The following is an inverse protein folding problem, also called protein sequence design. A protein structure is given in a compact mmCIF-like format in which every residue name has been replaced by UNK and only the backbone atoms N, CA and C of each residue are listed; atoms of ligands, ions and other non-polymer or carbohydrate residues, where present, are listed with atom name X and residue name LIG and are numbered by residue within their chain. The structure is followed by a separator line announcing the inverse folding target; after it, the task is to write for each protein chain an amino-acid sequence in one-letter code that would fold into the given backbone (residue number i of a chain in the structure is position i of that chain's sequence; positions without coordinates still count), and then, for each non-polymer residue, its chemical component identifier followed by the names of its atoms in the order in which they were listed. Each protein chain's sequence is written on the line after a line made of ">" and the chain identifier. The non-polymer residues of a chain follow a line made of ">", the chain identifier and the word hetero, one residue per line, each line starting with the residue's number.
data_IF_731422880714
#
_entry.id   IF_731422880714
#
_cell.length_a   1.000
_cell.length_b   1.000
_cell.length_c   1.000
_cell.angle_alpha   90.00
_cell.angle_beta   90.00
_cell.angle_gamma   90.00
#
_symmetry.space_group_name_H-M   'P 1'
#
loop_
_entity.id
_entity.type
_entity.pdbx_description
1 polymer ?
#
# COMPACT_ATOMS: atom_id res chain seq x y z
N UNK A 1 -27.23 -9.41 17.61
CA UNK A 1 -26.54 -8.76 16.87
C UNK A 1 -26.26 -9.68 15.45
N UNK A 2 -26.96 -8.64 14.30
CA UNK A 2 -26.13 -9.18 13.35
C UNK A 2 -24.37 -8.71 12.75
N UNK A 3 -23.37 -9.87 12.31
CA UNK A 3 -22.37 -8.97 11.46
C UNK A 3 -22.48 -8.16 10.49
N UNK A 4 -21.78 -7.25 10.14
CA UNK A 4 -21.77 -6.46 9.66
C UNK A 4 -21.10 -7.69 7.89
N UNK A 5 -21.69 -7.57 6.89
CA UNK A 5 -21.51 -8.92 6.03
C UNK A 5 -21.12 -8.05 5.32
N UNK A 6 -20.07 -7.38 4.41
CA UNK A 6 -19.48 -6.87 3.32
C UNK A 6 -18.02 -5.80 3.64
N UNK A 7 -17.27 -5.63 3.61
CA UNK A 7 -15.89 -4.74 3.62
C UNK A 7 -14.82 -4.71 2.60
N UNK A 8 -15.24 -3.36 1.96
CA UNK A 8 -14.16 -3.26 0.96
C UNK A 8 -13.52 -2.29 1.55
N UNK A 9 -11.99 -2.13 0.47
CA UNK A 9 -10.95 -1.07 0.67
C UNK A 9 -11.30 -0.55 -0.38
N UNK A 10 -10.62 1.34 -0.31
CA UNK A 10 -9.78 1.08 -1.62
C UNK A 10 -8.53 2.17 -1.43
N UNK A 11 -7.29 2.06 -2.21
CA UNK A 11 -6.75 2.62 -2.60
C UNK A 11 -6.76 4.09 -3.22
N UNK A 12 -6.43 5.34 -2.96
CA UNK A 12 -6.53 6.44 -3.15
C UNK A 12 -5.25 7.01 -3.69
N UNK A 13 -5.02 6.83 -4.61
CA UNK A 13 -3.64 8.05 -5.15
C UNK A 13 -3.63 9.28 -5.19
N UNK A 14 -3.06 9.99 -4.93
CA UNK A 14 -3.10 11.79 -4.83
C UNK A 14 -2.26 12.11 -6.24
N UNK A 15 -2.77 12.37 -7.29
CA UNK A 15 -1.65 12.73 -8.68
C UNK A 15 -1.11 14.01 -8.18
N UNK A 16 -0.05 14.34 -7.68
CA UNK A 16 0.30 15.63 -7.41
C UNK A 16 1.80 15.58 -7.71
N UNK A 17 2.43 13.96 -8.05
CA UNK A 17 3.77 14.29 -8.18
C UNK A 17 3.79 12.53 -8.19
N UNK A 18 5.11 11.70 -9.01
CA UNK A 18 5.21 10.16 -9.76
C UNK A 18 5.72 9.94 -8.30
N UNK A 19 4.43 9.31 -7.68
CA UNK A 19 4.91 8.52 -6.36
C UNK A 19 3.90 7.19 -6.25
N UNK A 20 4.11 6.41 -6.62
CA UNK A 20 3.14 4.81 -6.90
C UNK A 20 2.93 4.52 -5.53
N UNK A 21 3.18 5.36 -5.05
CA UNK A 21 3.12 4.68 -3.22
C UNK A 21 1.73 5.87 -2.45
N UNK A 22 0.70 4.98 -2.31
CA UNK A 22 -0.14 5.44 -1.26
C UNK A 22 0.12 6.07 0.24
N UNK A 23 -0.37 7.06 0.63
CA UNK A 23 0.13 7.25 2.17
C UNK A 23 -1.20 7.12 3.02
N UNK A 24 -2.78 6.64 2.03
CA UNK A 24 -3.77 6.55 3.06
C UNK A 24 -4.38 5.65 2.35
N UNK A 25 -5.27 4.65 3.67
CA UNK A 25 -5.81 3.52 3.15
C UNK A 25 -7.22 3.92 3.72
N UNK A 26 -8.34 3.71 2.63
CA UNK A 26 -9.92 3.89 2.91
C UNK A 26 -10.50 2.94 2.68
N UNK A 27 -10.81 2.42 4.06
CA UNK A 27 -11.47 1.28 4.44
C UNK A 27 -13.37 1.78 5.00
N UNK A 28 -14.05 0.73 4.16
CA UNK A 28 -15.36 1.46 4.06
C UNK A 28 -16.47 -0.36 4.29
N UNK A 29 -17.15 0.28 4.73
CA UNK A 29 -17.99 -1.42 4.92
C UNK A 29 -19.27 -0.90 5.05
N UNK A 30 -20.57 -1.77 4.93
CA UNK A 30 -21.67 -2.28 4.84
C UNK A 30 -22.60 -1.90 6.43
N UNK A 31 -23.30 -0.66 6.34
CA UNK A 31 -23.83 -0.39 7.98
C UNK A 31 -24.37 -1.58 8.43
N UNK A 32 -24.82 -1.82 9.69
CA UNK A 32 -25.57 -2.34 10.28
C UNK A 32 -26.55 -2.39 10.46
N UNK A 33 -27.85 -2.93 9.96
CA UNK A 33 -29.13 -2.55 10.06
C UNK A 33 -30.12 -2.27 11.14
N UNK A 34 -29.87 -2.71 12.39
CA UNK A 34 -29.87 -2.72 13.59
C UNK A 34 -30.51 -1.17 14.28
N UNK A 35 -31.10 -1.06 14.66
CA UNK A 35 -31.70 0.38 14.97
C UNK A 35 -30.84 1.16 16.16
N UNK A 36 -29.76 0.15 17.00
CA UNK A 36 -29.45 0.50 18.43
C UNK A 36 -27.81 0.52 17.93
N UNK A 37 -27.14 0.69 16.61
CA UNK A 37 -26.09 0.85 16.67
C UNK A 37 -25.21 1.84 17.12
N UNK A 38 -24.45 1.75 17.87
CA UNK A 38 -23.67 2.49 18.52
C UNK A 38 -22.14 3.41 18.09
N UNK A 39 -21.22 2.38 17.72
CA UNK A 39 -19.83 2.35 16.87
C UNK A 39 -20.07 1.43 16.49
N UNK A 40 -18.72 0.98 15.49
CA UNK A 40 -18.19 0.04 14.82
C UNK A 40 -17.06 0.11 15.14
N UNK A 41 -16.22 -0.81 16.13
CA UNK A 41 -14.98 -1.45 16.62
C UNK A 41 -13.98 -1.84 15.17
N UNK A 42 -13.18 -1.11 14.96
CA UNK A 42 -12.10 -1.81 13.40
C UNK A 42 -11.17 -2.14 14.43
N UNK A 43 -10.36 -3.21 14.17
CA UNK A 43 -9.28 -3.81 14.24
C UNK A 43 -8.58 -3.67 12.84
N UNK A 44 -7.20 -3.52 13.24
CA UNK A 44 -5.79 -3.91 12.51
C UNK A 44 -4.96 -5.11 12.30
N UNK A 45 -4.51 -5.47 11.48
CA UNK A 45 -2.76 -6.22 11.92
C UNK A 45 -1.98 -5.52 10.71
N UNK A 46 -0.73 -5.74 11.09
CA UNK A 46 0.48 -5.23 10.60
C UNK A 46 1.42 -6.13 9.92
N UNK A 47 1.68 -6.73 8.99
CA UNK A 47 2.33 -7.23 8.62
C UNK A 47 2.15 -8.81 8.87
N UNK A 48 0.66 -9.36 8.78
CA UNK A 48 -0.12 -10.52 9.51
C UNK A 48 -1.45 -10.27 8.91
N UNK A 49 -1.84 -11.40 8.68
CA UNK A 49 -3.26 -11.70 8.41
C UNK A 49 -4.56 -12.17 9.44
N UNK A 50 -3.63 -12.30 11.04
CA UNK A 50 -4.20 -12.86 11.93
C UNK A 50 -4.15 -12.24 13.28
N UNK A 51 -2.86 -11.08 13.52
CA UNK A 51 -2.99 -10.75 14.47
C UNK A 51 -3.67 -9.39 15.05
N UNK A 52 -4.97 -9.76 15.10
CA UNK A 52 -5.70 -8.23 14.68
C UNK A 52 -5.68 -7.70 16.02
N UNK A 53 -5.42 -6.33 16.11
CA UNK A 53 -5.35 -5.61 17.27
C UNK A 53 -6.30 -4.35 17.41
N UNK A 54 -7.02 -4.22 18.48
CA UNK A 54 -7.51 -2.85 18.72
C UNK A 54 -7.17 -1.43 17.98
N UNK A 55 -7.61 -0.66 16.83
CA UNK A 55 -7.17 0.06 15.84
C UNK A 55 -8.33 1.52 16.03
N UNK A 56 -9.44 1.36 15.53
CA UNK A 56 -10.17 2.89 16.18
C UNK A 56 -12.03 2.35 16.16
N UNK A 57 -12.27 3.02 16.92
CA UNK A 57 -13.84 3.14 17.02
C UNK A 57 -14.53 4.29 16.54
N UNK A 58 -15.28 3.89 15.35
CA UNK A 58 -16.01 4.76 14.11
C UNK A 58 -17.29 4.90 14.85
N UNK A 59 -17.78 6.15 15.30
CA UNK A 59 -19.46 5.97 15.79
C UNK A 59 -20.16 6.08 14.41
N UNK A 60 -21.37 5.13 14.64
CA UNK A 60 -22.69 5.60 14.02
C UNK A 60 -23.48 7.12 13.59
N UNK A 61 -23.64 7.39 12.26
CA UNK A 61 -23.32 6.49 11.27
C UNK A 61 -22.64 6.70 10.20
N UNK A 62 -21.39 6.75 10.36
CA UNK A 62 -20.08 6.97 9.76
C UNK A 62 -19.73 5.04 9.21
N UNK A 63 -19.74 4.75 8.06
CA UNK A 63 -19.31 3.59 8.10
C UNK A 63 -17.71 3.20 7.20
N UNK A 64 -17.33 4.38 7.14
CA UNK A 64 -16.02 3.91 6.37
C UNK A 64 -14.23 5.08 7.88
N UNK A 65 -13.36 4.74 7.33
CA UNK A 65 -12.01 4.98 7.70
C UNK A 65 -10.78 5.74 7.27
N UNK A 66 -10.61 6.56 7.20
CA UNK A 66 -9.10 6.80 6.61
C UNK A 66 -7.85 6.54 7.69
N UNK A 67 -7.27 5.49 7.25
CA UNK A 67 -5.94 5.15 8.12
C UNK A 67 -4.83 6.00 7.25
N UNK A 68 -4.71 6.69 7.80
CA UNK A 68 -3.00 7.83 7.22
C UNK A 68 -2.02 7.01 8.05
N UNK A 69 -2.05 6.63 8.94
CA UNK A 69 -0.32 6.07 9.69
C UNK A 69 -0.02 4.56 9.34
N UNK A 70 0.19 4.86 7.82
CA UNK A 70 0.50 3.35 6.87
C UNK A 70 1.57 3.86 6.73
N UNK A 71 3.09 2.91 5.98
CA UNK A 71 4.29 3.03 5.69
C UNK A 71 4.22 1.78 4.37
N UNK A 72 4.45 2.19 3.24
CA UNK A 72 5.09 1.97 2.08
C UNK A 72 6.27 0.42 2.97
N UNK A 73 5.92 -0.98 1.70
CA UNK A 73 6.46 -2.18 1.78
C UNK A 73 5.90 -2.72 3.15
N UNK A 74 4.51 -2.48 3.89
CA UNK A 74 3.55 -3.29 4.90
C UNK A 74 2.84 -3.59 4.10
N UNK A 75 2.12 -4.70 4.81
CA UNK A 75 0.68 -5.41 4.45
C UNK A 75 0.15 -5.42 5.60
N UNK A 76 -1.32 -4.42 5.72
CA UNK A 76 -2.36 -4.28 6.60
C UNK A 76 -3.56 -5.23 6.54
N UNK A 77 -3.97 -6.05 7.00
CA UNK A 77 -5.38 -6.45 7.37
C UNK A 77 -6.48 -5.28 8.28
N UNK A 78 -7.20 -5.34 7.79
CA UNK A 78 -8.33 -4.53 8.49
C UNK A 78 -9.91 -5.40 8.70
N UNK A 79 -10.56 -5.55 9.87
CA UNK A 79 -12.07 -6.36 10.60
C UNK A 79 -12.88 -5.55 11.24
N UNK A 80 -13.70 -5.32 11.09
CA UNK A 80 -14.61 -4.56 11.72
C UNK A 80 -15.83 -5.14 12.21
N UNK A 81 -16.68 -5.27 13.37
CA UNK A 81 -17.69 -5.37 14.41
C UNK A 81 -18.77 -4.31 14.45
N UNK A 82 -19.35 -4.33 14.79
CA UNK A 82 -20.69 -3.43 15.44
C UNK A 82 -20.64 -3.84 16.78
N UNK A 83 -21.02 -2.56 17.45
CA UNK A 83 -21.05 -2.54 18.65
C UNK A 83 -22.51 -1.73 19.22
N UNK A 84 -23.66 -2.48 19.68
CA UNK A 84 -25.01 -1.34 20.15
C UNK A 84 -24.92 -0.65 21.20
N UNK A 85 -26.20 0.23 21.36
CA UNK A 85 -25.87 1.00 22.48
C UNK A 85 -25.66 0.34 24.49
N UNK A 86 -25.96 -0.78 24.10
CA UNK A 86 -25.94 -1.90 25.19
C UNK A 86 -24.36 -2.33 25.63
N UNK A 87 -23.37 -1.83 24.69
CA UNK A 87 -22.13 -2.66 24.72
C UNK A 87 -22.09 -4.10 24.07
N UNK A 88 -22.55 -4.18 23.43
CA UNK A 88 -22.83 -5.97 22.78
C UNK A 88 -22.21 -5.87 21.85
N UNK A 89 -20.99 -7.04 21.50
CA UNK A 89 -20.33 -6.55 20.04
C UNK A 89 -20.68 -7.77 19.62
N UNK A 90 -20.86 -7.80 17.75
CA UNK A 90 -21.20 -8.44 16.79
C UNK A 90 -20.02 -9.48 16.75
N UNK A 91 -20.09 -10.63 15.83
CA UNK A 91 -18.93 -11.24 14.90
C UNK A 91 -18.04 -10.25 14.38
N UNK A 92 -16.97 -9.93 14.30
CA UNK A 92 -15.71 -9.68 12.97
C UNK A 92 -16.37 -9.75 11.73
N UNK A 93 -16.01 -9.42 10.76
CA UNK A 93 -15.98 -9.08 9.64
C UNK A 93 -14.95 -10.36 8.68
N UNK A 94 -15.26 -10.58 7.55
CA UNK A 94 -13.90 -11.13 7.20
C UNK A 94 -12.92 -10.54 7.13
N UNK A 95 -11.67 -10.56 7.39
CA UNK A 95 -10.78 -9.72 7.17
C UNK A 95 -10.50 -8.91 5.37
N UNK A 96 -10.18 -7.43 5.09
CA UNK A 96 -9.50 -7.36 3.65
C UNK A 96 -8.60 -6.91 3.96
N UNK A 97 -7.19 -7.15 3.25
CA UNK A 97 -5.87 -7.09 3.36
C UNK A 97 -5.71 -5.91 2.24
N UNK A 98 -4.52 -4.98 2.34
CA UNK A 98 -3.94 -4.02 1.92
C UNK A 98 -2.47 -4.21 2.04
N UNK A 99 -1.76 -4.40 0.48
CA UNK A 99 -0.31 -4.12 0.70
C UNK A 99 0.09 -3.07 -0.19
N UNK A 100 0.96 -2.41 0.91
CA UNK A 100 1.58 -1.22 0.55
C UNK A 100 3.20 -1.64 -0.08
N UNK A 101 2.76 -1.10 -1.70
CA UNK A 101 4.38 -1.59 -2.52
C UNK A 101 5.52 -0.38 -1.56
N UNK A 102 6.94 -1.49 -1.77
CA UNK A 102 8.20 -0.98 -1.20
C UNK A 102 8.62 -0.16 -2.13
N UNK A 103 8.96 0.83 -2.54
CA UNK A 103 9.85 1.46 -3.62
C UNK A 103 11.35 1.93 -3.30
N UNK A 104 12.04 0.82 -2.89
CA UNK A 104 13.59 1.94 -2.40
C UNK A 104 14.70 1.63 -2.97
N UNK A 105 15.39 2.15 -4.69
CA UNK A 105 17.09 2.09 -4.43
C UNK A 105 17.30 3.26 -4.22
N UNK A 106 18.67 2.44 -3.48
CA UNK A 106 19.34 3.11 -2.77
C UNK A 106 21.07 2.56 -3.80
N UNK A 107 21.23 3.52 -4.18
CA UNK A 107 22.66 3.41 -4.87
C UNK A 107 23.49 4.61 -5.14
N UNK A 108 24.18 3.61 -4.01
CA UNK A 108 25.63 4.66 -3.51
C UNK A 108 26.90 4.84 -4.54
N UNK A 109 26.69 4.03 -5.47
CA UNK A 109 27.40 4.89 -6.72
C UNK A 109 27.06 3.47 -8.17
N UNK A 110 27.09 4.17 -8.59
CA UNK A 110 27.24 3.47 -10.66
C UNK A 110 28.69 2.83 -10.91
N UNK A 111 28.99 1.53 -11.12
CA UNK A 111 29.67 1.50 -11.95
C UNK A 111 30.58 1.96 -13.05
N UNK A 112 31.39 2.81 -13.26
CA UNK A 112 31.75 3.21 -14.55
C UNK A 112 32.02 2.20 -15.29
N UNK A 113 31.68 2.28 -16.13
CA UNK A 113 31.08 1.46 -17.89
C UNK A 113 30.56 0.37 -17.95
N UNK A 114 30.25 -0.17 -16.71
CA UNK A 114 28.79 -1.60 -17.30
C UNK A 114 27.46 -1.16 -17.06
N UNK A 115 26.80 -1.60 -17.49
CA UNK A 115 25.18 -1.35 -17.34
C UNK A 115 25.13 -2.21 -15.97
N UNK A 116 23.99 -1.44 -14.81
CA UNK A 116 23.85 -1.61 -13.90
C UNK A 116 22.23 -2.55 -14.07
N UNK A 117 22.44 -3.34 -14.15
CA UNK A 117 20.99 -4.24 -14.04
C UNK A 117 20.66 -4.77 -12.43
N UNK A 118 19.06 -4.08 -11.98
CA UNK A 118 18.57 -4.38 -11.03
C UNK A 118 17.51 -5.05 -11.32
N UNK A 119 17.53 -6.67 -10.63
CA UNK A 119 15.97 -7.03 -10.38
C UNK A 119 14.96 -6.31 -9.45
N UNK A 120 13.67 -6.65 -10.59
CA UNK A 120 12.89 -5.99 -10.01
C UNK A 120 12.11 -6.27 -8.57
N UNK A 121 12.20 -7.48 -8.07
CA UNK A 121 11.99 -7.65 -6.83
C UNK A 121 12.69 -7.62 -5.72
N UNK A 122 13.58 -7.20 -5.66
CA UNK A 122 14.78 -6.36 -4.66
C UNK A 122 14.42 -4.95 -4.40
N UNK A 123 13.40 -4.27 -5.01
CA UNK A 123 13.05 -2.88 -4.75
C UNK A 123 11.80 -2.90 -5.62
N UNK A 124 11.33 -3.57 -6.13
CA UNK A 124 9.35 -3.50 -6.32
C UNK A 124 8.94 -4.48 -5.80
N UNK A 125 8.14 -4.55 -4.59
CA UNK A 125 7.34 -5.53 -3.86
C UNK A 125 6.40 -5.05 -3.80
N UNK A 126 4.87 -5.78 -3.90
CA UNK A 126 3.75 -5.19 -3.93
C UNK A 126 3.28 -6.43 -3.43
N UNK A 127 2.54 -6.61 -2.36
CA UNK A 127 2.10 -7.92 -1.35
C UNK A 127 0.66 -8.17 -2.24
N UNK A 128 0.15 -7.39 -2.51
CA UNK A 128 -1.29 -8.19 -3.40
C UNK A 128 -0.88 -8.22 -4.98
N UNK A 129 -0.17 -8.11 -5.31
CA UNK A 129 0.16 -8.51 -6.76
C UNK A 129 1.44 -8.60 -6.98
N UNK A 130 1.33 -9.88 -8.21
CA UNK A 130 2.76 -10.02 -8.48
C UNK A 130 3.67 -8.99 -9.47
N UNK A 131 4.92 -8.77 -8.93
CA UNK A 131 5.90 -7.79 -9.30
C UNK A 131 5.59 -7.79 -10.73
N UNK A 132 5.00 -9.11 -11.86
CA UNK A 132 5.32 -8.90 -13.01
C UNK A 132 4.01 -8.04 -13.98
N UNK A 133 3.00 -7.88 -12.36
CA UNK A 133 1.52 -7.32 -13.40
C UNK A 133 2.10 -5.44 -12.98
N UNK A 134 3.32 -5.68 -12.45
CA UNK A 134 3.18 -4.15 -11.81
C UNK A 134 3.42 -2.99 -13.16
N UNK A 135 2.87 -1.92 -13.80
CA UNK A 135 3.25 -1.38 -14.62
C UNK A 135 4.54 -0.18 -14.38
N UNK A 136 5.53 -0.36 -15.01
CA UNK A 136 6.54 0.61 -14.73
C UNK A 136 6.82 1.61 -15.71
N UNK A 137 6.85 2.83 -15.20
CA UNK A 137 7.39 4.09 -15.97
C UNK A 137 8.41 4.58 -15.39
N UNK A 138 9.12 5.32 -16.61
CA UNK A 138 10.29 5.94 -16.41
C UNK A 138 10.56 7.37 -17.05
N UNK A 139 10.95 8.46 -16.36
CA UNK A 139 11.35 9.47 -16.58
C UNK A 139 13.01 10.01 -16.57
N UNK A 140 13.40 10.93 -17.19
CA UNK A 140 14.55 11.84 -17.03
C UNK A 140 15.67 11.11 -17.95
N UNK A 141 15.67 10.75 -19.22
CA UNK A 141 16.58 9.63 -19.58
C UNK A 141 17.98 10.71 -20.19
N UNK A 142 17.80 12.62 -20.12
CA UNK A 142 19.17 13.25 -20.37
C UNK A 142 20.94 12.48 -20.31
N UNK A 143 20.78 11.74 -19.51
CA UNK A 143 22.00 11.11 -19.15
C UNK A 143 22.37 9.74 -18.78
N UNK A 144 21.35 8.93 -18.68
CA UNK A 144 21.17 7.70 -18.45
C UNK A 144 19.96 7.45 -19.47
N UNK A 145 20.59 5.80 -20.51
CA UNK A 145 18.99 5.18 -20.44
C UNK A 145 18.50 4.07 -20.06
N UNK A 146 17.61 3.58 -19.77
CA UNK A 146 16.90 2.76 -18.94
C UNK A 146 16.07 1.92 -20.08
N UNK A 147 16.28 0.44 -19.56
CA UNK A 147 15.78 -0.31 -20.24
C UNK A 147 14.84 -1.43 -19.12
N UNK A 148 13.79 -1.42 -19.63
CA UNK A 148 12.77 -2.28 -18.43
C UNK A 148 12.51 -3.54 -19.11
N UNK A 149 13.24 -4.42 -18.54
CA UNK A 149 12.83 -5.94 -19.44
C UNK A 149 12.12 -6.73 -18.17
N UNK A 150 11.33 -7.95 -18.73
CA UNK A 150 10.42 -8.52 -17.71
C UNK A 150 10.73 -8.16 -16.42
N UNK A 151 11.85 -8.73 -15.86
CA UNK A 151 12.22 -9.25 -14.60
C UNK A 151 13.32 -8.00 -14.12
N UNK A 152 13.51 -7.37 -15.03
CA UNK A 152 14.96 -6.37 -14.36
C UNK A 152 14.73 -4.68 -15.36
N UNK A 153 15.43 -3.88 -14.06
CA UNK A 153 15.52 -2.86 -15.08
C UNK A 153 17.18 -2.57 -15.04
N UNK A 154 17.52 -2.40 -16.43
CA UNK A 154 19.10 -1.87 -16.71
C UNK A 154 19.23 -0.28 -16.82
N UNK A 155 19.52 0.14 -16.34
CA UNK A 155 20.92 1.42 -16.36
C UNK A 155 21.82 1.52 -17.20
N UNK A 156 22.30 2.12 -18.00
CA UNK A 156 23.04 2.28 -18.94
C UNK A 156 23.63 4.26 -19.28
N UNK A 157 24.83 4.59 -18.46
CA UNK A 157 24.99 5.38 -18.37
C UNK A 157 25.60 5.86 -20.38
N UNK A 158 25.37 6.93 -20.61
CA UNK A 158 26.22 7.41 -21.67
C UNK A 158 27.34 7.76 -21.67
N UNK A 159 28.46 7.73 -23.00
CA UNK A 159 29.25 6.90 -22.96
C UNK A 159 30.46 6.87 -22.04
N UNK A 160 31.80 5.73 -21.90
CA UNK A 160 32.73 6.04 -21.48
C UNK A 160 33.06 7.80 -20.94
N UNK A 161 33.19 7.41 -19.66
CA UNK A 161 33.88 9.21 -18.79
C UNK A 161 32.42 10.08 -18.41
N UNK A 162 31.09 9.59 -18.38
CA UNK A 162 30.41 10.70 -17.39
C UNK A 162 30.67 10.62 -15.88
N UNK A 163 30.66 11.85 -15.84
CA UNK A 163 31.49 12.36 -14.51
C UNK A 163 30.52 12.81 -13.37
N UNK A 164 29.74 13.13 -14.11
CA UNK A 164 27.92 13.88 -13.36
C UNK A 164 28.34 15.01 -13.98
N UNK A 165 26.74 15.88 -13.11
CA UNK A 165 27.17 17.12 -13.54
C UNK A 165 28.29 18.56 -13.10
N UNK A 166 28.70 19.02 -14.10
CA UNK A 166 29.92 20.23 -13.45
C UNK A 166 29.82 20.65 -12.58
N UNK A 167 29.91 20.56 -11.34
CA UNK A 167 29.76 21.33 -9.80
C UNK A 167 30.28 22.87 -10.42
#
# INVERSE_FOLDING_TARGET
>A
MKSCQWLFILLFTWIGALNAQTSTIHIQWDPNNEPDINHYQLQRAVNSTSNFQNYQTVYHPDTDYWDTNISAGNLYAYRVSAVNDNGMMSAYSTPVIAGLPKVALQLSSAPAAQPLTISKSSFLSDPDHNVQELLIQVSGQNHVSVTVQNSSITLNASPANYSGPAS
#
